data_IF_683685555849
#
_entry.id   IF_683685555849
#
_cell.length_a   1.000
_cell.length_b   1.000
_cell.length_c   1.000
_cell.angle_alpha   90.00
_cell.angle_beta   90.00
_cell.angle_gamma   90.00
#
_symmetry.space_group_name_H-M   'P 1'
#
loop_
_entity.id
_entity.type
_entity.pdbx_description
1 polymer ?
#
# COMPACT_ATOMS: atom_id res chain seq x y z
N UNK A 1 21.60 -19.13 -52.13
CA UNK A 1 19.98 -19.86 -51.94
C UNK A 1 19.99 -21.03 -50.87
N UNK A 2 19.54 -20.99 -49.65
CA UNK A 2 20.27 -21.41 -48.33
C UNK A 2 19.34 -22.83 -48.15
N UNK A 3 20.47 -24.12 -48.58
CA UNK A 3 20.20 -25.62 -47.94
C UNK A 3 19.09 -25.32 -46.82
N UNK A 4 18.01 -26.56 -46.79
CA UNK A 4 17.48 -26.52 -45.31
C UNK A 4 17.75 -27.91 -45.52
N UNK A 5 18.20 -28.76 -44.21
CA UNK A 5 18.47 -29.30 -44.12
C UNK A 5 17.99 -30.38 -42.82
N UNK A 6 17.31 -31.37 -42.55
CA UNK A 6 17.93 -32.22 -41.54
C UNK A 6 17.60 -32.18 -40.15
N UNK A 7 15.92 -32.73 -39.30
CA UNK A 7 15.84 -33.17 -38.36
C UNK A 7 16.90 -34.47 -37.55
N UNK A 8 17.17 -33.76 -36.10
CA UNK A 8 18.00 -35.26 -35.45
C UNK A 8 17.15 -35.13 -34.36
N UNK A 9 17.53 -36.27 -33.64
CA UNK A 9 17.01 -36.85 -32.22
C UNK A 9 17.51 -37.34 -31.22
N UNK A 10 17.52 -37.09 -30.05
CA UNK A 10 17.78 -36.95 -28.86
C UNK A 10 19.53 -37.75 -28.18
N UNK A 11 20.14 -37.77 -27.40
CA UNK A 11 21.03 -38.03 -26.48
C UNK A 11 21.81 -37.17 -25.95
N UNK A 12 22.38 -36.36 -24.62
CA UNK A 12 22.12 -37.11 -23.21
C UNK A 12 23.65 -37.75 -23.19
N UNK A 13 24.85 -36.30 -22.58
CA UNK A 13 25.23 -36.97 -21.41
C UNK A 13 25.75 -35.96 -20.13
N UNK A 14 25.72 -36.66 -19.23
CA UNK A 14 25.67 -36.38 -17.81
C UNK A 14 26.86 -35.57 -17.40
N UNK A 15 26.51 -34.32 -16.72
CA UNK A 15 27.24 -33.78 -15.60
C UNK A 15 26.45 -32.80 -14.36
N UNK A 16 26.81 -34.10 -13.35
CA UNK A 16 26.30 -33.34 -11.93
C UNK A 16 27.60 -32.22 -11.53
N UNK A 17 26.99 -31.16 -11.33
CA UNK A 17 27.01 -30.29 -10.14
C UNK A 17 26.35 -29.99 -9.05
N UNK A 18 26.52 -30.42 -7.74
CA UNK A 18 25.50 -30.40 -6.95
C UNK A 18 26.21 -29.18 -5.98
N UNK A 19 25.58 -27.73 -6.25
CA UNK A 19 25.98 -27.06 -5.47
C UNK A 19 24.76 -26.79 -3.90
N UNK A 20 25.20 -27.14 -2.90
CA UNK A 20 24.77 -26.93 -1.59
C UNK A 20 24.60 -25.73 -1.12
N UNK A 21 23.30 -25.01 -1.45
CA UNK A 21 23.17 -23.44 -0.95
C UNK A 21 22.68 -23.46 0.51
N UNK A 22 22.82 -23.07 1.06
CA UNK A 22 22.38 -23.12 2.56
C UNK A 22 21.43 -21.80 2.21
N UNK A 23 20.03 -22.01 1.90
CA UNK A 23 18.98 -20.92 1.84
C UNK A 23 18.45 -20.65 3.31
N UNK A 24 19.03 -19.53 3.28
CA UNK A 24 18.39 -18.31 4.48
C UNK A 24 16.76 -18.60 3.88
N UNK A 25 15.84 -18.92 5.25
CA UNK A 25 14.64 -18.78 5.05
C UNK A 25 13.84 -17.36 4.95
N UNK A 26 14.21 -16.61 3.62
CA UNK A 26 13.46 -15.46 3.57
C UNK A 26 12.15 -15.79 3.95
N UNK A 27 11.33 -15.41 4.49
CA UNK A 27 10.21 -14.98 5.31
C UNK A 27 9.35 -13.92 3.69
N UNK A 28 8.84 -14.69 2.89
CA UNK A 28 8.22 -14.10 1.83
C UNK A 28 7.13 -13.53 2.72
N UNK A 29 7.37 -12.69 2.99
CA UNK A 29 5.93 -11.78 3.32
C UNK A 29 4.80 -11.51 1.49
N UNK A 30 4.32 -12.56 1.89
CA UNK A 30 3.34 -12.58 0.54
C UNK A 30 2.43 -11.17 0.63
N UNK A 31 2.70 -10.01 0.34
CA UNK A 31 1.52 -8.56 -0.04
C UNK A 31 0.05 -9.08 0.09
N UNK A 32 -0.79 -9.59 1.20
CA UNK A 32 -2.20 -9.99 1.15
C UNK A 32 -2.51 -8.98 0.21
N UNK A 33 -3.57 -9.39 -1.34
CA UNK A 33 -4.44 -8.49 -1.88
C UNK A 33 -5.49 -7.89 -0.95
N UNK A 34 -5.53 -6.07 -1.03
CA UNK A 34 -6.05 -5.67 -0.15
C UNK A 34 -7.79 -6.08 -0.81
N UNK A 35 -8.75 -6.75 -0.17
CA UNK A 35 -9.88 -7.06 -0.25
C UNK A 35 -10.79 -5.79 -0.49
N UNK A 36 -11.39 -5.63 -1.23
CA UNK A 36 -12.40 -4.50 -1.59
C UNK A 36 -13.54 -4.90 -1.98
N UNK A 37 -14.56 -5.02 -0.85
CA UNK A 37 -15.95 -5.74 -0.92
C UNK A 37 -16.81 -5.60 0.24
N UNK A 38 -15.93 -5.04 1.21
CA UNK A 38 -16.66 -4.93 2.70
C UNK A 38 -14.99 -6.02 3.45
N UNK A 39 -14.88 -6.07 4.75
CA UNK A 39 -13.41 -6.95 5.10
C UNK A 39 -14.48 -8.43 6.17
N UNK A 40 -14.13 -9.08 6.27
CA UNK A 40 -15.05 -10.03 7.27
C UNK A 40 -14.06 -10.00 8.89
N UNK A 41 -13.21 -9.84 8.88
CA UNK A 41 -11.44 -9.81 9.63
C UNK A 41 -10.89 -8.79 9.77
N UNK A 42 -10.40 -7.69 9.18
CA UNK A 42 -9.54 -6.94 9.61
C UNK A 42 -9.36 -6.28 8.11
N UNK A 43 -9.88 -4.79 8.74
CA UNK A 43 -10.32 -3.64 7.24
C UNK A 43 -9.15 -2.70 7.63
N UNK A 44 -8.83 -1.84 6.90
CA UNK A 44 -7.83 -0.62 6.54
C UNK A 44 -8.89 0.56 7.00
N UNK A 45 -8.24 1.19 8.34
CA UNK A 45 -9.10 2.56 9.05
C UNK A 45 -8.39 3.55 8.47
N UNK A 46 -8.78 4.74 8.06
CA UNK A 46 -8.46 6.10 8.28
C UNK A 46 -9.30 7.09 9.53
N UNK A 47 -8.96 7.27 10.29
CA UNK A 47 -9.46 8.23 11.27
C UNK A 47 -8.60 9.95 10.70
N UNK A 48 -9.38 11.11 11.03
CA UNK A 48 -8.84 12.37 10.40
C UNK A 48 -9.11 12.59 12.22
N UNK A 49 -7.91 13.33 12.57
CA UNK A 49 -7.67 13.83 14.17
C UNK A 49 -7.07 15.32 14.07
N UNK A 50 -6.86 15.58 12.49
CA UNK A 50 -6.61 17.01 12.43
C UNK A 50 -8.02 18.09 12.81
N UNK A 51 -7.55 19.26 12.13
CA UNK A 51 -8.69 20.13 12.24
C UNK A 51 -8.94 20.67 10.79
N UNK A 52 -8.25 20.14 9.70
CA UNK A 52 -8.39 20.15 8.12
C UNK A 52 -9.68 18.90 7.51
N UNK A 53 -10.07 18.81 6.69
CA UNK A 53 -10.51 17.75 6.01
C UNK A 53 -9.60 17.04 5.10
N UNK A 54 -9.82 15.40 5.12
CA UNK A 54 -8.77 14.73 4.66
C UNK A 54 -9.51 13.73 3.86
N UNK A 55 -8.83 13.61 1.95
CA UNK A 55 -9.62 12.78 1.24
C UNK A 55 -8.36 11.58 1.45
N UNK A 56 -9.76 10.58 1.49
CA UNK A 56 -9.58 9.03 1.85
C UNK A 56 -9.70 8.16 0.63
N UNK A 57 -9.53 6.98 -0.10
CA UNK A 57 -10.00 6.38 -0.91
C UNK A 57 -10.58 4.58 -0.33
N UNK A 58 -11.01 3.60 -1.06
CA UNK A 58 -11.04 2.43 -0.71
C UNK A 58 -11.03 1.74 -2.24
N UNK A 59 -10.49 0.34 -2.20
CA UNK A 59 -9.94 -0.46 -2.77
C UNK A 59 -8.30 0.43 -3.36
N UNK A 60 -7.18 0.18 -2.81
CA UNK A 60 -6.23 0.28 -3.11
C UNK A 60 -5.38 -0.62 -3.97
N UNK A 61 -4.95 -0.72 -4.81
CA UNK A 61 -4.67 -2.21 -5.53
C UNK A 61 -2.83 -2.33 -5.85
N UNK A 62 -2.17 -1.33 -5.56
CA UNK A 62 -1.11 -0.88 -6.04
C UNK A 62 -0.15 -2.15 -4.83
N UNK A 63 0.97 -2.57 -5.18
CA UNK A 63 1.24 -3.65 -4.20
C UNK A 63 1.71 -2.55 -2.88
N UNK A 64 2.76 -3.19 -1.82
CA UNK A 64 2.73 -2.07 -1.05
C UNK A 64 2.53 -2.44 0.63
N UNK A 65 3.49 -2.09 1.66
CA UNK A 65 3.51 -2.08 3.09
C UNK A 65 2.35 -0.83 3.47
N UNK A 66 2.32 -0.66 4.31
CA UNK A 66 1.55 0.45 5.26
C UNK A 66 2.55 1.23 5.72
N UNK A 67 2.21 2.67 4.80
CA UNK A 67 2.90 3.70 4.96
C UNK A 67 3.59 4.24 3.72
N UNK A 68 3.70 3.26 2.59
CA UNK A 68 4.33 3.27 1.36
C UNK A 68 3.77 3.94 0.64
N UNK A 69 3.99 5.06 -0.42
CA UNK A 69 3.40 5.61 -0.85
C UNK A 69 3.57 5.86 -2.50
N UNK A 70 2.45 6.59 -3.33
CA UNK A 70 2.72 6.81 -4.71
C UNK A 70 2.70 8.67 -5.02
N UNK A 71 3.22 8.82 -6.23
CA UNK A 71 2.95 9.91 -6.22
C UNK A 71 1.73 9.96 -7.83
N UNK A 72 1.56 8.55 -8.41
CA UNK A 72 0.34 8.86 -9.16
C UNK A 72 -0.96 8.08 -8.49
N UNK A 73 -2.05 8.63 -9.06
CA UNK A 73 -3.77 8.31 -8.47
C UNK A 73 -3.58 6.56 -8.94
N UNK A 74 -3.81 5.67 -7.70
CA UNK A 74 -4.20 4.88 -8.05
C UNK A 74 -5.06 4.24 -8.83
N UNK A 75 -5.73 4.03 -9.89
CA UNK A 75 -6.94 3.44 -10.69
C UNK A 75 -6.99 1.77 -10.54
N UNK A 76 -7.75 1.29 -9.86
CA UNK A 76 -8.26 -0.02 -9.99
C UNK A 76 -9.75 -0.08 -9.19
N UNK A 77 -10.51 -1.50 -9.58
CA UNK A 77 -11.14 -2.03 -8.98
C UNK A 77 -10.59 -3.25 -8.34
N UNK A 78 -11.24 -3.53 -7.20
CA UNK A 78 -10.77 -4.77 -6.14
C UNK A 78 -12.05 -5.61 -6.18
N UNK A 79 -12.30 -7.09 -6.26
CA UNK A 79 -13.89 -7.68 -6.38
C UNK A 79 -14.88 -7.09 -7.07
N UNK A 80 -14.28 -6.11 -8.36
CA UNK A 80 -15.36 -5.96 -9.12
C UNK A 80 -16.04 -4.49 -8.95
N UNK A 81 -15.70 -4.24 -7.71
CA UNK A 81 -15.93 -2.63 -6.94
C UNK A 81 -14.83 -1.49 -7.97
N UNK A 82 -15.55 -0.26 -7.95
CA UNK A 82 -14.73 0.43 -8.16
C UNK A 82 -14.03 1.47 -6.94
N UNK A 83 -13.05 1.44 -7.32
CA UNK A 83 -11.99 2.89 -6.39
C UNK A 83 -13.29 3.47 -5.99
N UNK A 84 -13.74 4.42 -4.40
CA UNK A 84 -14.34 5.14 -3.93
C UNK A 84 -13.57 6.38 -3.40
N UNK A 85 -13.76 7.57 -3.81
CA UNK A 85 -13.14 9.15 -2.99
C UNK A 85 -14.21 9.47 -1.85
N UNK A 86 -13.34 9.67 -0.98
CA UNK A 86 -14.23 10.26 0.40
C UNK A 86 -13.29 11.62 1.10
N UNK A 87 -14.32 12.49 1.69
CA UNK A 87 -13.84 13.03 2.20
C UNK A 87 -14.18 13.24 3.69
N UNK A 88 -13.23 13.32 4.78
CA UNK A 88 -13.19 13.10 6.23
C UNK A 88 -13.21 14.21 6.41
N UNK A 89 -14.47 14.73 7.36
CA UNK A 89 -14.60 16.34 8.14
C UNK A 89 -13.66 15.84 9.28
N UNK A 90 -12.97 17.03 10.06
CA UNK A 90 -12.13 16.98 11.72
C UNK A 90 -12.71 15.73 12.60
N UNK A 91 -12.34 15.22 12.98
CA UNK A 91 -13.07 14.12 13.94
C UNK A 91 -13.33 13.02 13.11
N UNK A 92 -13.70 12.83 11.94
CA UNK A 92 -14.49 11.91 11.35
C UNK A 92 -13.22 10.44 11.35
N UNK A 93 -14.01 9.37 11.04
CA UNK A 93 -13.66 8.22 10.93
C UNK A 93 -14.32 7.10 9.88
N UNK A 94 -13.44 6.54 8.83
CA UNK A 94 -14.18 5.37 7.82
C UNK A 94 -14.76 4.54 8.79
N UNK A 95 -15.79 3.80 7.96
CA UNK A 95 -16.80 2.79 8.40
C UNK A 95 -15.74 1.86 8.60
N UNK A 96 -15.55 0.69 9.41
CA UNK A 96 -15.15 -0.38 9.67
C UNK A 96 -14.76 -1.72 9.47
N UNK A 97 -15.83 -1.65 8.94
CA UNK A 97 -16.45 -2.91 7.90
C UNK A 97 -15.95 -2.43 6.35
N UNK A 98 -15.24 -1.53 5.96
CA UNK A 98 -14.96 -1.03 4.58
C UNK A 98 -13.52 -1.14 4.60
N UNK A 99 -12.92 -1.09 3.45
CA UNK A 99 -11.41 -1.36 3.37
C UNK A 99 -10.90 -0.07 2.57
N UNK A 100 -10.73 0.86 3.93
CA UNK A 100 -9.78 2.21 3.25
C UNK A 100 -8.71 2.38 3.06
N UNK A 101 -8.05 1.85 2.54
CA UNK A 101 -6.91 1.78 2.20
C UNK A 101 -5.75 3.04 1.37
N UNK A 102 -6.53 4.02 1.31
CA UNK A 102 -5.84 4.65 0.59
C UNK A 102 -5.82 6.50 2.03
N UNK A 103 -4.99 6.91 1.92
CA UNK A 103 -5.37 8.75 2.06
C UNK A 103 -4.19 9.36 1.01
N UNK A 104 -4.94 10.54 1.06
CA UNK A 104 -4.37 11.51 -0.05
C UNK A 104 -3.56 12.63 0.31
N UNK A 105 -2.59 13.16 0.26
CA UNK A 105 -1.55 14.26 0.79
C UNK A 105 -1.21 15.12 -0.38
N UNK A 106 -2.73 16.35 -0.04
CA UNK A 106 -2.34 17.70 -0.77
C UNK A 106 -1.24 18.09 -1.53
N UNK A 107 -0.94 18.19 -2.51
CA UNK A 107 0.16 18.96 -3.15
C UNK A 107 0.66 20.22 -1.69
N UNK A 108 1.78 20.35 -1.58
CA UNK A 108 2.48 21.60 -0.90
C UNK A 108 2.06 21.04 0.78
N UNK A 109 1.66 20.23 1.34
CA UNK A 109 0.82 19.95 2.66
C UNK A 109 1.86 18.59 2.97
N UNK A 110 2.03 18.64 4.36
CA UNK A 110 2.97 17.99 5.43
C UNK A 110 1.35 17.50 6.13
N UNK A 111 1.55 16.23 5.94
CA UNK A 111 0.48 15.04 7.14
C UNK A 111 1.27 14.50 8.03
N UNK A 112 1.30 14.37 9.42
CA UNK A 112 1.82 13.89 10.23
C UNK A 112 1.07 12.68 10.48
N UNK A 113 1.20 11.77 10.50
CA UNK A 113 0.31 10.42 10.36
C UNK A 113 0.71 9.05 11.88
N UNK A 114 -0.01 8.92 12.32
CA UNK A 114 0.02 7.72 13.62
C UNK A 114 -0.57 6.47 12.67
N UNK A 115 0.53 5.55 12.26
CA UNK A 115 -0.18 4.21 12.33
C UNK A 115 -0.40 2.98 13.16
N UNK A 116 -1.39 2.44 13.58
CA UNK A 116 -1.69 1.88 14.90
C UNK A 116 -2.62 0.46 14.43
N UNK A 117 -1.70 -0.74 14.98
CA UNK A 117 -2.26 -1.98 14.33
C UNK A 117 -3.18 -2.20 15.25
N UNK A 118 -3.74 -3.31 14.66
CA UNK A 118 -4.95 -4.21 15.05
C UNK A 118 -4.42 -5.45 15.99
N UNK A 119 -3.57 -6.27 15.34
CA UNK A 119 -2.59 -7.08 15.08
C UNK A 119 -1.89 -6.94 16.49
N UNK A 120 -1.95 -7.59 17.47
CA UNK A 120 -1.27 -8.06 19.11
C UNK A 120 0.42 -7.87 19.03
N UNK A 121 0.92 -7.81 17.91
CA UNK A 121 2.22 -8.20 17.24
C UNK A 121 2.63 -6.92 16.14
N UNK A 122 1.23 -6.50 16.20
CA UNK A 122 1.85 -5.35 14.84
C UNK A 122 2.78 -3.99 15.32
N UNK A 123 3.39 -3.43 14.76
CA UNK A 123 3.80 -2.28 15.12
C UNK A 123 3.41 -0.63 14.90
N UNK A 124 3.98 -0.14 15.95
CA UNK A 124 2.95 1.67 15.86
C UNK A 124 3.99 2.15 15.65
N UNK A 125 3.93 3.42 14.73
CA UNK A 125 5.03 4.92 14.48
C UNK A 125 4.40 5.68 13.83
N UNK A 126 5.34 7.14 13.83
CA UNK A 126 4.51 7.96 13.38
C UNK A 126 5.34 8.87 11.83
N UNK A 127 4.97 8.53 11.08
CA UNK A 127 5.03 9.29 9.94
C UNK A 127 4.91 10.40 9.29
N UNK A 128 5.70 11.16 8.64
CA UNK A 128 5.69 12.16 8.20
C UNK A 128 5.53 12.22 6.34
N UNK A 129 4.51 12.94 5.98
CA UNK A 129 4.39 12.81 4.60
C UNK A 129 4.10 13.93 4.07
N UNK A 130 5.37 14.16 2.92
CA UNK A 130 5.65 15.64 2.33
C UNK A 130 5.49 15.92 1.00
N UNK A 131 4.12 15.86 0.30
CA UNK A 131 3.78 16.06 -1.15
C UNK A 131 4.39 17.16 -1.47
N UNK A 132 5.18 16.87 -2.76
CA UNK A 132 5.73 17.99 -3.67
C UNK A 132 4.91 19.21 -4.32
N UNK A 133 5.31 19.97 -5.25
CA UNK A 133 4.52 21.01 -5.74
C UNK A 133 4.15 20.20 -7.34
N UNK A 134 4.58 19.15 -7.18
CA UNK A 134 4.51 18.82 -8.46
C UNK A 134 3.19 17.76 -8.61
N UNK A 135 2.28 17.55 -7.21
CA UNK A 135 1.23 16.77 -7.41
C UNK A 135 0.93 15.99 -5.76
N UNK A 136 -0.27 15.75 -6.01
CA UNK A 136 -0.36 15.34 -4.48
C UNK A 136 0.20 13.92 -4.09
N UNK A 137 0.15 12.91 -2.94
CA UNK A 137 0.91 11.69 -3.10
C UNK A 137 -0.49 11.06 -2.41
N UNK A 138 -0.35 9.22 -2.76
CA UNK A 138 -1.42 8.73 -1.76
C UNK A 138 -0.61 7.32 -1.44
N UNK A 139 -0.99 7.45 -0.18
CA UNK A 139 -0.23 6.51 1.08
C UNK A 139 -1.06 5.47 1.30
N UNK A 140 -0.30 4.11 1.11
CA UNK A 140 -1.24 2.73 1.97
C UNK A 140 -1.28 2.77 3.23
N UNK A 141 -3.02 2.78 3.30
CA UNK A 141 -2.78 1.95 4.73
C UNK A 141 -3.29 0.27 4.49
N UNK A 142 -2.14 -0.48 5.29
CA UNK A 142 -2.88 -1.92 5.51
C UNK A 142 -3.93 -2.08 6.28
N UNK A 143 -4.32 -3.33 6.07
CA UNK A 143 -5.70 -4.11 5.95
C UNK A 143 -5.47 -4.28 7.50
N UNK A 144 -4.17 -4.55 8.10
CA UNK A 144 -4.13 -4.47 9.64
C UNK A 144 -3.74 -3.09 10.50
N UNK A 145 -4.29 -2.38 9.46
CA UNK A 145 -3.94 -0.73 10.41
C UNK A 145 -5.06 0.11 10.66
N UNK A 146 -5.22 1.05 11.43
CA UNK A 146 -5.44 2.44 11.29
C UNK A 146 -4.56 3.57 11.17
N UNK A 147 -4.82 4.09 9.94
CA UNK A 147 -4.16 5.54 9.77
C UNK A 147 -4.69 6.52 10.25
N UNK A 148 -4.22 7.57 11.49
CA UNK A 148 -4.42 8.33 11.71
C UNK A 148 -3.94 9.52 11.94
N UNK A 149 -4.69 10.29 11.01
CA UNK A 149 -4.24 11.71 10.44
C UNK A 149 -3.94 12.82 11.60
N UNK A 150 -2.86 13.07 12.31
CA UNK A 150 -2.84 14.05 13.66
C UNK A 150 -2.64 15.19 13.21
N UNK A 151 -1.81 15.71 12.00
CA UNK A 151 -1.29 16.98 11.89
C UNK A 151 -2.06 17.42 9.97
N UNK A 152 -1.93 18.38 10.04
CA UNK A 152 -1.79 18.95 8.33
C UNK A 152 -1.36 20.11 8.28
N UNK A 153 -0.17 20.67 7.74
CA UNK A 153 0.24 21.62 7.86
C UNK A 153 0.77 22.23 6.13
N UNK A 154 0.63 23.13 5.83
CA UNK A 154 0.80 24.01 4.39
C UNK A 154 2.09 23.88 4.54
N UNK A 155 3.29 23.31 3.73
CA UNK A 155 4.70 23.25 3.61
C UNK A 155 5.12 21.96 3.79
N UNK A 156 6.35 21.98 3.66
CA UNK A 156 7.26 20.76 3.95
C UNK A 156 7.25 20.10 5.18
N UNK A 157 7.27 18.88 5.66
CA UNK A 157 7.23 18.59 6.97
C UNK A 157 8.33 18.79 7.45
N UNK A 158 8.09 19.49 8.83
CA UNK A 158 9.05 19.68 9.91
C UNK A 158 9.12 18.61 10.53
N UNK A 159 10.40 17.69 10.98
CA UNK A 159 10.58 16.77 12.31
C UNK A 159 10.69 17.87 13.05
N UNK A 160 9.70 17.96 13.89
CA UNK A 160 10.01 18.47 15.93
C UNK A 160 10.84 17.36 16.52
#
# INVERSE_FOLDING_TARGET
MTYGGSTAVTRGVRSLAVVAVLGAAAIVAVPTPAYAGGCTLICSETMNQSNLPATVARNYCEAGSTGDYTSTQPTCSSADEPQEWRTLAAGERTPQDEDWDTFRVDTNWCYKVFFESFLPWGKEWTSYFSASPQGPMYVKVGNDYTAHIKEQTYGPCRPV
#
